data_IF_699728145959
#
_entry.id   IF_699728145959
#
_cell.length_a   1.000
_cell.length_b   1.000
_cell.length_c   1.000
_cell.angle_alpha   90.00
_cell.angle_beta   90.00
_cell.angle_gamma   90.00
#
_symmetry.space_group_name_H-M   'P 1'
#
loop_
_entity.id
_entity.type
_entity.pdbx_description
1 polymer ?
#
# COMPACT_ATOMS: atom_id res chain seq x y z
N UNK A 1 17.70 -12.22 3.67
CA UNK A 1 16.88 -10.82 3.14
C UNK A 1 15.56 -10.80 4.68
N UNK A 2 16.06 -9.83 5.71
CA UNK A 2 15.28 -10.07 6.65
C UNK A 2 13.61 -10.04 6.38
N UNK A 3 12.86 -10.92 7.13
CA UNK A 3 11.37 -11.30 6.63
C UNK A 3 10.79 -9.96 6.64
N UNK A 4 10.56 -8.90 6.17
CA UNK A 4 9.77 -7.39 6.18
C UNK A 4 8.30 -7.18 5.13
N UNK A 5 7.71 -8.72 4.66
CA UNK A 5 6.68 -9.17 3.97
C UNK A 5 5.74 -9.48 5.00
N UNK A 6 4.44 -8.18 5.07
CA UNK A 6 3.57 -9.13 5.65
C UNK A 6 2.16 -9.14 5.44
N UNK A 7 1.25 -10.16 4.92
CA UNK A 7 0.30 -10.00 4.27
C UNK A 7 -0.64 -9.95 4.58
N UNK A 8 -1.24 -8.56 4.02
CA UNK A 8 -2.69 -7.56 4.28
C UNK A 8 -3.79 -8.55 3.12
N UNK A 9 -5.06 -8.67 3.64
CA UNK A 9 -6.08 -9.14 2.89
C UNK A 9 -7.13 -8.36 3.05
N UNK A 10 -7.71 -7.62 1.79
CA UNK A 10 -8.62 -6.42 1.96
C UNK A 10 -10.08 -6.99 1.07
N UNK A 11 -11.61 -6.87 2.03
CA UNK A 11 -12.34 -7.47 0.67
C UNK A 11 -12.50 -6.13 0.12
N UNK A 12 -12.91 -5.83 -1.09
CA UNK A 12 -13.50 -4.38 -1.88
C UNK A 12 -14.51 -5.23 -2.46
N UNK A 13 -15.44 -4.23 -2.85
CA UNK A 13 -16.74 -4.56 -3.98
C UNK A 13 -16.38 -4.73 -4.97
N UNK A 14 -16.85 -5.55 -5.75
CA UNK A 14 -16.15 -6.25 -7.10
C UNK A 14 -16.39 -5.33 -8.47
N UNK A 15 -17.31 -4.43 -8.33
CA UNK A 15 -17.41 -3.33 -9.53
C UNK A 15 -16.04 -2.72 -9.30
N UNK A 16 -15.64 -1.91 -7.98
CA UNK A 16 -14.65 -1.30 -7.58
C UNK A 16 -13.10 -1.99 -8.08
N UNK A 17 -13.12 -3.38 -7.57
CA UNK A 17 -12.26 -4.15 -7.87
C UNK A 17 -11.77 -3.92 -9.41
N UNK A 18 -12.84 -4.24 -10.43
CA UNK A 18 -12.99 -4.44 -11.57
C UNK A 18 -12.00 -3.01 -12.47
N UNK A 19 -13.03 -2.06 -11.70
CA UNK A 19 -12.05 -0.47 -12.34
C UNK A 19 -10.92 -0.26 -11.34
N UNK A 20 -10.89 -0.74 -10.60
CA UNK A 20 -9.36 -0.25 -10.05
C UNK A 20 -8.22 -1.40 -11.00
N UNK A 21 -8.64 -2.86 -11.15
CA UNK A 21 -7.70 -3.52 -12.45
C UNK A 21 -7.20 -2.91 -13.77
N UNK A 22 -8.47 -2.64 -14.22
CA UNK A 22 -8.37 -1.90 -15.88
C UNK A 22 -7.81 -0.58 -15.84
N UNK A 23 -7.68 0.29 -14.47
CA UNK A 23 -6.87 2.18 -14.55
C UNK A 23 -5.13 0.94 -14.34
N UNK A 24 -5.18 0.12 -13.33
CA UNK A 24 -3.90 -0.52 -12.99
C UNK A 24 -3.37 -0.83 -14.43
N UNK A 25 -4.22 -1.35 -15.33
CA UNK A 25 -3.78 -2.34 -16.96
C UNK A 25 -3.22 -1.01 -17.57
N UNK A 26 -4.02 0.29 -17.51
CA UNK A 26 -3.65 1.14 -18.60
C UNK A 26 -2.37 1.67 -17.90
N UNK A 27 -2.53 1.93 -16.93
CA UNK A 27 -0.86 2.64 -16.12
C UNK A 27 0.54 1.47 -15.87
N UNK A 28 0.24 0.10 -16.67
CA UNK A 28 1.37 -0.97 -16.91
C UNK A 28 1.58 -1.27 -15.74
N UNK A 29 0.98 -1.08 -14.72
CA UNK A 29 1.05 -1.66 -12.93
C UNK A 29 -0.13 -2.45 -12.44
N UNK A 30 0.44 -3.46 -11.47
CA UNK A 30 -0.31 -4.36 -11.33
C UNK A 30 -0.97 -3.66 -9.71
N UNK A 31 -2.22 -4.08 -9.15
CA UNK A 31 -2.83 -3.96 -8.52
C UNK A 31 -2.14 -3.80 -7.10
N UNK A 32 -1.52 -4.97 -7.01
CA UNK A 32 -0.56 -4.89 -5.61
C UNK A 32 0.54 -4.00 -5.19
N UNK A 33 1.05 -3.06 -6.68
CA UNK A 33 1.95 -1.81 -6.61
C UNK A 33 1.51 -0.93 -6.58
N UNK A 34 0.43 -0.92 -7.17
CA UNK A 34 -0.28 0.20 -6.77
C UNK A 34 -1.13 0.72 -5.41
N UNK A 35 -1.74 -0.41 -4.77
CA UNK A 35 -2.02 -0.48 -3.06
C UNK A 35 -0.80 -0.35 -2.55
N UNK A 36 0.68 -0.74 -2.60
CA UNK A 36 1.83 -0.67 -1.89
C UNK A 36 2.11 1.08 -1.92
N UNK A 37 1.79 1.57 -2.97
CA UNK A 37 2.13 2.97 -3.24
C UNK A 37 1.10 3.94 -2.24
N UNK A 38 -0.28 3.53 -2.21
CA UNK A 38 -1.36 4.18 -1.74
C UNK A 38 -1.22 4.13 0.20
N UNK A 39 -0.66 2.78 0.30
CA UNK A 39 -0.24 2.54 1.91
C UNK A 39 0.64 3.60 2.54
N UNK A 40 2.29 3.58 1.10
CA UNK A 40 2.85 4.11 1.56
C UNK A 40 2.99 5.85 1.37
N UNK A 41 2.29 6.32 0.49
CA UNK A 41 1.54 7.90 0.96
C UNK A 41 0.79 8.14 1.89
N UNK A 42 -0.12 6.98 1.93
CA UNK A 42 -1.20 7.38 2.94
C UNK A 42 -0.15 7.77 4.77
N UNK A 43 0.68 6.90 5.04
CA UNK A 43 1.46 6.59 6.23
C UNK A 43 2.43 7.78 6.00
N UNK A 44 3.59 8.30 5.24
CA UNK A 44 4.14 9.19 4.98
C UNK A 44 3.25 10.79 5.16
N UNK A 45 2.03 10.42 4.35
CA UNK A 45 1.18 11.65 4.85
C UNK A 45 0.71 11.77 5.99
N UNK A 46 0.85 11.04 7.13
CA UNK A 46 -0.14 10.63 8.19
C UNK A 46 1.16 10.86 9.51
N UNK A 47 2.38 10.14 9.47
CA UNK A 47 3.35 10.38 10.27
C UNK A 47 4.50 11.18 9.63
N UNK A 48 4.41 11.36 8.55
CA UNK A 48 5.91 12.23 7.99
C UNK A 48 6.85 10.90 7.51
N UNK A 49 7.83 11.87 6.96
CA UNK A 49 8.72 10.57 6.35
C UNK A 49 9.62 9.62 6.86
N UNK A 50 9.53 10.21 8.55
CA UNK A 50 10.25 9.77 9.22
C UNK A 50 9.61 8.29 10.20
N UNK A 51 8.79 7.70 9.75
CA UNK A 51 7.77 7.13 10.54
C UNK A 51 7.88 5.41 10.97
N UNK A 52 9.31 5.15 10.64
CA UNK A 52 9.94 3.98 10.84
C UNK A 52 10.67 4.26 12.00
N UNK A 53 11.25 5.13 12.46
CA UNK A 53 11.58 5.67 13.31
C UNK A 53 11.08 6.15 14.48
N UNK A 54 10.10 6.82 14.55
CA UNK A 54 9.38 7.13 15.32
C UNK A 54 8.07 5.96 16.07
N UNK A 55 8.31 4.79 15.02
CA UNK A 55 7.59 3.59 15.46
C UNK A 55 8.71 2.84 16.20
N UNK A 56 9.75 2.39 15.81
CA UNK A 56 10.75 2.07 16.39
C UNK A 56 11.20 3.02 17.72
N UNK A 57 11.01 3.90 17.95
CA UNK A 57 11.14 4.86 19.33
C UNK A 57 10.27 4.28 20.35
N UNK A 58 8.57 4.60 19.94
CA UNK A 58 7.94 3.99 20.88
C UNK A 58 7.44 2.66 21.04
N UNK A 59 8.86 1.84 20.89
CA UNK A 59 8.37 0.47 21.13
C UNK A 59 9.35 -0.28 22.38
#
# INVERSE_FOLDING_TARGET
MENRTARLTLLIDPEKKAAFEELCKQEDVTPSQKVRQFIREYVEERLGPDWREDRKNRS
#
